data_IF_303566408478
#
_entry.id   IF_303566408478
#
_cell.length_a   1.000
_cell.length_b   1.000
_cell.length_c   1.000
_cell.angle_alpha   90.00
_cell.angle_beta   90.00
_cell.angle_gamma   90.00
#
_symmetry.space_group_name_H-M   'P 1'
#
loop_
_entity.id
_entity.type
_entity.pdbx_description
1 polymer ?
#
# COMPACT_ATOMS: atom_id res chain seq x y z
N UNK A 1 9.99 -12.04 -26.06
CA UNK A 1 10.39 -13.47 -25.25
C UNK A 1 11.94 -12.99 -24.00
N UNK A 2 12.66 -12.14 -24.82
CA UNK A 2 13.81 -11.45 -24.58
C UNK A 2 13.59 -10.77 -23.37
N UNK A 3 12.31 -9.73 -22.99
CA UNK A 3 12.17 -9.05 -21.82
C UNK A 3 11.60 -10.20 -20.57
N UNK A 4 10.95 -11.26 -20.74
CA UNK A 4 10.24 -12.31 -19.73
C UNK A 4 11.15 -12.41 -19.37
N UNK A 5 12.32 -13.22 -19.93
CA UNK A 5 13.57 -13.84 -19.03
C UNK A 5 14.46 -12.73 -18.09
N UNK A 6 14.58 -11.90 -18.71
CA UNK A 6 15.32 -10.13 -18.22
C UNK A 6 14.62 -10.17 -16.50
N UNK A 7 13.06 -10.24 -16.56
CA UNK A 7 12.41 -9.94 -15.46
C UNK A 7 12.34 -11.34 -14.58
N UNK A 8 12.42 -12.20 -15.25
CA UNK A 8 12.77 -13.79 -14.45
C UNK A 8 13.67 -13.75 -13.46
N UNK A 9 15.28 -13.27 -14.56
CA UNK A 9 16.44 -13.54 -14.34
C UNK A 9 16.36 -12.25 -12.89
N UNK A 10 15.70 -11.26 -12.99
CA UNK A 10 15.76 -10.08 -11.82
C UNK A 10 15.05 -10.69 -10.86
N UNK A 11 13.96 -11.35 -10.88
CA UNK A 11 13.08 -11.17 -10.04
C UNK A 11 13.99 -12.39 -8.94
N UNK A 12 14.36 -13.17 -9.43
CA UNK A 12 15.16 -14.37 -9.02
C UNK A 12 16.54 -13.91 -8.42
N UNK A 13 17.22 -12.96 -9.11
CA UNK A 13 17.98 -12.35 -8.04
C UNK A 13 17.79 -11.34 -7.16
N UNK A 14 17.12 -10.65 -7.36
CA UNK A 14 16.07 -9.98 -5.66
C UNK A 14 15.92 -11.19 -5.00
N UNK A 15 15.54 -12.82 -5.26
CA UNK A 15 15.17 -12.99 -4.35
C UNK A 15 16.67 -13.74 -3.60
N UNK A 16 17.15 -13.59 -4.44
CA UNK A 16 18.84 -14.45 -4.04
C UNK A 16 19.45 -13.48 -2.93
N UNK A 17 19.18 -12.56 -3.48
CA UNK A 17 19.67 -11.21 -2.56
C UNK A 17 18.74 -10.93 -0.92
N UNK A 18 17.29 -11.77 -0.98
CA UNK A 18 16.91 -11.96 0.16
C UNK A 18 16.76 -10.21 0.74
N UNK A 19 16.69 -9.37 0.26
CA UNK A 19 16.59 -7.93 0.82
C UNK A 19 15.69 -7.00 -0.13
N UNK A 20 14.50 -7.03 0.54
CA UNK A 20 13.18 -6.17 -0.34
C UNK A 20 13.46 -4.83 -0.59
N UNK A 21 14.53 -3.72 0.05
CA UNK A 21 14.83 -2.97 -0.73
C UNK A 21 15.80 -3.10 -1.79
N UNK A 22 16.52 -3.72 -2.69
CA UNK A 22 17.58 -3.90 -3.54
C UNK A 22 16.04 -4.20 -4.65
N UNK A 23 15.30 -5.63 -4.19
CA UNK A 23 14.03 -5.40 -5.23
C UNK A 23 13.69 -4.56 -5.68
N UNK A 24 13.01 -3.39 -4.62
CA UNK A 24 12.15 -2.06 -5.21
C UNK A 24 13.59 -1.28 -5.90
N UNK A 25 14.70 -1.01 -5.47
CA UNK A 25 15.06 -0.24 -6.74
C UNK A 25 15.43 -0.92 -8.01
N UNK A 26 15.60 -2.31 -8.09
CA UNK A 26 15.49 -2.92 -9.36
C UNK A 26 14.64 -2.98 -10.02
N UNK A 27 13.08 -2.69 -9.38
CA UNK A 27 12.16 -2.84 -10.33
C UNK A 27 12.49 -1.49 -10.54
N UNK A 28 12.47 -0.37 -10.02
CA UNK A 28 12.20 1.15 -10.39
C UNK A 28 13.03 1.23 -11.69
N UNK A 29 14.34 0.37 -11.56
CA UNK A 29 15.26 0.55 -12.58
C UNK A 29 15.05 0.35 -14.14
N UNK A 30 14.21 -0.49 -13.97
CA UNK A 30 14.00 -1.70 -15.11
C UNK A 30 12.16 -0.69 -15.69
N UNK A 31 11.61 -0.42 -14.75
CA UNK A 31 10.80 0.73 -15.20
C UNK A 31 11.06 2.11 -15.79
N UNK A 32 12.39 2.39 -15.84
CA UNK A 32 13.35 3.63 -16.36
C UNK A 32 13.47 3.14 -18.00
N UNK A 33 14.55 1.94 -17.78
CA UNK A 33 14.66 1.40 -19.20
C UNK A 33 13.41 0.85 -20.34
N UNK A 34 12.10 1.37 -20.04
CA UNK A 34 11.22 1.14 -20.89
C UNK A 34 10.84 -0.22 -21.12
N UNK A 35 11.37 -1.03 -20.43
CA UNK A 35 11.02 -2.28 -20.53
C UNK A 35 9.52 -2.99 -20.26
N UNK A 36 8.67 -1.70 -20.06
CA UNK A 36 7.93 -2.10 -19.38
C UNK A 36 6.62 -1.93 -20.10
N UNK A 37 6.49 -2.51 -21.60
CA UNK A 37 5.59 -2.94 -22.38
C UNK A 37 4.89 -4.07 -22.23
N UNK A 38 3.44 -3.94 -21.78
CA UNK A 38 2.58 -5.13 -20.62
C UNK A 38 3.09 -5.76 -19.76
N UNK A 39 2.93 -5.51 -18.59
CA UNK A 39 3.13 -5.96 -17.65
C UNK A 39 1.80 -6.02 -16.10
N UNK A 40 0.31 -6.20 -17.49
CA UNK A 40 -0.60 -7.11 -16.61
C UNK A 40 -0.40 -8.07 -15.63
N UNK A 41 0.29 -9.11 -16.32
CA UNK A 41 0.69 -10.71 -15.34
C UNK A 41 1.03 -10.38 -14.66
N UNK A 42 2.19 -9.15 -14.18
CA UNK A 42 3.48 -9.22 -13.30
C UNK A 42 2.21 -8.65 -12.10
N UNK A 43 1.56 -7.14 -12.00
CA UNK A 43 0.75 -7.01 -11.80
C UNK A 43 -0.12 -7.72 -10.65
N UNK A 44 -1.20 -8.72 -11.39
CA UNK A 44 -1.89 -9.61 -11.30
C UNK A 44 -0.95 -10.68 -10.28
N UNK A 45 0.20 -11.05 -10.25
CA UNK A 45 1.23 -12.10 -9.70
C UNK A 45 1.22 -11.24 -8.14
N UNK A 46 2.09 -10.07 -8.28
CA UNK A 46 2.42 -9.08 -6.97
C UNK A 46 1.26 -9.06 -6.36
N UNK A 47 -0.36 -8.88 -7.10
CA UNK A 47 -1.59 -8.99 -5.77
C UNK A 47 -1.64 -10.31 -5.23
N UNK A 48 -1.36 -11.59 -5.80
CA UNK A 48 -1.13 -12.55 -5.47
C UNK A 48 -0.73 -12.87 -3.83
N UNK A 49 0.92 -12.98 -4.46
CA UNK A 49 1.68 -12.69 -3.36
C UNK A 49 1.33 -12.21 -2.26
N UNK A 50 1.41 -10.50 -2.07
CA UNK A 50 0.97 -9.87 -1.44
C UNK A 50 0.22 -10.30 -0.36
N UNK A 51 -0.89 -10.88 -1.11
CA UNK A 51 -2.06 -11.41 -0.17
C UNK A 51 -1.71 -12.81 0.67
N UNK A 52 -1.13 -13.63 -0.40
CA UNK A 52 -0.51 -14.74 0.36
C UNK A 52 0.36 -14.54 1.54
N UNK A 53 1.49 -13.10 1.65
CA UNK A 53 2.42 -12.80 2.30
C UNK A 53 1.47 -12.23 4.00
N UNK A 54 0.58 -11.68 3.50
CA UNK A 54 -0.55 -11.36 4.54
C UNK A 54 -0.80 -12.23 5.34
N UNK A 55 -1.52 -13.40 4.32
CA UNK A 55 -2.05 -14.31 5.38
C UNK A 55 -1.36 -15.35 6.53
N UNK A 56 0.12 -15.15 5.43
CA UNK A 56 1.38 -16.28 5.94
C UNK A 56 1.88 -15.34 7.37
N UNK A 57 1.54 -14.24 7.41
CA UNK A 57 1.80 -13.32 8.57
C UNK A 57 1.36 -13.14 9.53
N UNK A 58 -0.04 -13.04 9.16
CA UNK A 58 -1.33 -13.38 9.89
C UNK A 58 -0.98 -14.91 11.26
N UNK A 59 -0.16 -15.65 10.34
CA UNK A 59 0.15 -17.37 10.74
C UNK A 59 1.41 -16.99 11.56
N UNK A 60 1.78 -16.31 11.58
CA UNK A 60 3.86 -15.61 12.34
C UNK A 60 3.10 -15.07 13.83
N UNK A 61 1.92 -14.30 13.97
CA UNK A 61 2.10 -13.45 15.13
C UNK A 61 1.09 -14.02 16.14
N UNK A 62 1.40 -13.63 17.17
CA UNK A 62 1.11 -14.23 18.65
C UNK A 62 -0.63 -13.50 18.72
N UNK A 63 -1.65 -13.67 19.24
CA UNK A 63 -2.81 -13.02 18.88
C UNK A 63 -2.55 -12.50 20.60
N UNK A 64 -2.05 -12.48 21.59
CA UNK A 64 -1.88 -11.62 22.63
C UNK A 64 -0.67 -10.79 22.09
N UNK A 65 0.19 -10.69 21.79
CA UNK A 65 0.72 -9.48 21.64
C UNK A 65 0.26 -8.66 20.17
N UNK A 66 -0.09 -9.07 19.54
CA UNK A 66 -1.00 -8.09 18.56
C UNK A 66 -1.93 -7.43 19.22
N UNK A 67 -2.99 -8.04 20.37
CA UNK A 67 -4.19 -6.94 20.61
C UNK A 67 -3.58 -6.37 21.68
N UNK A 68 -2.57 -6.43 21.77
CA UNK A 68 -1.53 -5.83 23.12
C UNK A 68 -0.61 -4.53 21.99
N UNK A 69 -0.49 -4.17 21.22
CA UNK A 69 0.33 -3.35 19.88
C UNK A 69 -0.89 -3.00 19.75
N UNK A 70 -1.89 -3.29 19.37
CA UNK A 70 -2.97 -2.71 18.42
C UNK A 70 -3.71 -2.18 18.99
N UNK A 71 -3.94 -2.21 20.59
CA UNK A 71 -4.88 -1.25 21.62
C UNK A 71 -4.09 -0.01 21.46
N UNK A 72 -2.52 0.11 21.83
CA UNK A 72 -1.93 1.42 22.05
C UNK A 72 -1.95 2.42 20.65
N UNK A 73 -1.48 1.37 19.93
CA UNK A 73 -1.13 2.33 18.22
C UNK A 73 -2.79 2.40 18.08
N UNK A 74 -4.04 2.42 18.64
CA UNK A 74 -4.99 2.47 17.81
C UNK A 74 -5.44 4.14 18.06
N UNK A 75 -4.76 4.75 19.24
CA UNK A 75 -5.29 6.29 19.42
C UNK A 75 -4.24 7.28 18.41
N UNK A 76 -3.30 6.56 18.71
CA UNK A 76 -1.98 7.29 17.44
C UNK A 76 -2.30 7.40 16.36
N UNK A 77 -3.21 6.02 15.49
CA UNK A 77 -2.80 5.83 14.63
C UNK A 77 -4.54 7.03 13.83
N UNK A 78 -5.47 6.74 15.15
CA UNK A 78 -7.21 7.87 14.91
C UNK A 78 -6.42 9.04 14.95
N UNK A 79 -5.25 9.63 15.77
CA UNK A 79 -5.02 11.31 16.00
C UNK A 79 -4.58 11.08 14.27
N UNK A 80 -3.64 10.20 13.87
CA UNK A 80 -2.63 10.46 12.50
C UNK A 80 -3.91 10.69 11.54
N UNK A 81 -4.92 10.07 11.55
CA UNK A 81 -5.83 9.78 10.17
C UNK A 81 -6.35 11.35 10.42
N UNK A 82 -6.80 11.27 11.38
CA UNK A 82 -7.98 12.46 11.50
C UNK A 82 -6.78 14.22 11.46
N UNK A 83 -5.48 14.12 11.89
CA UNK A 83 -4.98 15.29 11.94
C UNK A 83 -4.11 15.43 10.38
N UNK A 84 -4.17 14.43 9.46
CA UNK A 84 -3.97 14.21 7.97
C UNK A 84 -4.66 14.24 7.23
N UNK A 85 -6.31 14.10 7.63
CA UNK A 85 -7.29 14.09 6.92
C UNK A 85 -7.68 15.76 7.02
N UNK A 86 -7.82 16.61 8.02
CA UNK A 86 -7.71 17.95 8.18
C UNK A 86 -6.67 18.52 7.43
N UNK A 87 -5.59 18.57 7.57
CA UNK A 87 -4.30 19.05 6.81
C UNK A 87 -4.62 19.20 5.15
N UNK A 88 -5.31 17.50 4.58
CA UNK A 88 -5.83 17.24 3.38
C UNK A 88 -7.10 18.36 3.07
N UNK A 89 -8.06 18.80 3.67
CA UNK A 89 -8.63 19.83 3.56
C UNK A 89 -7.91 21.20 3.84
N UNK A 90 -7.15 21.71 4.43
CA UNK A 90 -6.26 23.00 4.71
C UNK A 90 -5.58 23.13 3.23
N UNK A 91 -4.99 21.85 3.03
CA UNK A 91 -4.02 21.94 1.56
C UNK A 91 -5.02 22.40 0.80
N UNK A 92 -5.96 21.85 0.22
CA UNK A 92 -6.63 21.96 -0.70
C UNK A 92 -7.26 23.41 -0.95
N UNK A 93 -7.51 24.18 0.04
CA UNK A 93 -8.05 25.95 0.07
C UNK A 93 -6.37 26.11 -0.19
N UNK A 94 -5.59 26.15 0.47
CA UNK A 94 -4.16 26.87 0.09
C UNK A 94 -3.58 26.24 -1.44
N UNK A 95 -3.30 25.33 -1.75
CA UNK A 95 -2.92 24.73 -3.33
C UNK A 95 -3.79 25.06 -4.13
N UNK A 96 -4.81 25.65 -4.31
CA UNK A 96 -6.03 25.72 -5.33
C UNK A 96 -5.72 24.71 -6.14
N UNK A 97 -6.04 23.43 -6.01
CA UNK A 97 -5.77 22.21 -6.71
C UNK A 97 -7.18 21.77 -6.98
N UNK A 98 -7.86 20.92 -7.74
CA UNK A 98 -8.47 19.84 -8.12
C UNK A 98 -8.95 19.31 -6.81
N UNK A 99 -10.66 19.33 -6.70
CA UNK A 99 -11.24 18.89 -5.62
C UNK A 99 -10.92 17.41 -5.76
N UNK A 100 -10.88 16.20 -6.88
CA UNK A 100 -10.64 15.05 -6.53
C UNK A 100 -8.86 14.65 -6.43
N UNK A 101 -8.17 15.46 -7.29
CA UNK A 101 -6.96 15.67 -6.56
C UNK A 101 -6.48 15.48 -5.00
N UNK A 102 -7.10 16.47 -4.66
CA UNK A 102 -6.90 16.57 -3.19
C UNK A 102 -7.41 15.58 -2.51
N UNK A 103 -8.62 15.21 -2.89
CA UNK A 103 -9.31 13.98 -1.87
C UNK A 103 -8.55 12.54 -2.04
N UNK A 104 -7.72 12.68 -3.44
CA UNK A 104 -6.73 11.23 -3.86
C UNK A 104 -5.60 11.79 -2.53
N UNK A 105 -5.41 12.23 -2.96
CA UNK A 105 -3.88 12.89 -2.23
C UNK A 105 -3.91 12.65 -0.83
N UNK A 106 -5.01 12.93 -0.15
CA UNK A 106 -5.38 12.94 1.25
C UNK A 106 -5.45 11.60 1.73
N UNK A 107 -6.85 10.84 0.96
CA UNK A 107 -7.01 9.50 1.67
C UNK A 107 -5.25 8.72 1.53
N UNK A 108 -4.58 8.57 0.26
CA UNK A 108 -3.70 8.54 -0.38
C UNK A 108 -2.46 8.15 0.97
N UNK A 109 -2.16 9.23 1.40
CA UNK A 109 -1.24 10.11 2.17
C UNK A 109 -1.72 9.62 3.74
N UNK A 110 -3.11 9.35 4.23
CA UNK A 110 -3.85 9.22 5.69
C UNK A 110 -3.80 8.06 5.87
N UNK A 111 -3.97 6.66 4.90
CA UNK A 111 -3.91 5.40 5.23
C UNK A 111 -3.07 4.51 4.37
N UNK A 112 -3.67 4.40 3.06
CA UNK A 112 -2.06 3.21 2.60
C UNK A 112 -1.64 3.13 1.46
N UNK A 113 -1.53 4.97 1.37
CA UNK A 113 -1.40 5.08 -0.19
C UNK A 113 -1.92 4.50 -1.42
N UNK A 114 -0.91 3.93 -2.39
CA UNK A 114 -1.64 3.55 -3.41
C UNK A 114 -3.43 2.43 -3.20
N UNK A 115 -3.43 1.63 -2.09
CA UNK A 115 -4.50 1.37 -2.19
C UNK A 115 -5.90 1.63 -1.65
N UNK A 116 -5.78 2.77 -1.20
CA UNK A 116 -6.74 3.87 -0.50
C UNK A 116 -6.66 4.50 -1.97
N UNK A 117 -5.86 5.14 -3.00
CA UNK A 117 -6.14 6.42 -4.10
C UNK A 117 -6.93 5.04 -4.97
N UNK A 118 -6.33 3.89 -5.59
CA UNK A 118 -7.31 3.11 -6.45
C UNK A 118 -8.30 3.12 -5.71
N UNK A 119 -8.88 2.25 -4.60
CA UNK A 119 -10.15 2.48 -4.00
C UNK A 119 -10.75 3.71 -4.17
N UNK A 120 -10.69 4.83 -3.67
CA UNK A 120 -11.19 6.07 -4.23
C UNK A 120 -11.42 6.46 -5.22
N UNK A 121 -10.84 6.41 -6.16
CA UNK A 121 -10.47 7.08 -7.63
C UNK A 121 -11.75 6.56 -8.58
N UNK A 122 -12.68 5.34 -8.13
CA UNK A 122 -14.10 5.08 -8.92
C UNK A 122 -15.19 5.37 -8.08
N UNK A 123 -14.66 6.38 -7.06
CA UNK A 123 -15.95 6.77 -6.09
C UNK A 123 -15.98 8.04 -6.61
N UNK A 124 -14.91 8.87 -7.10
CA UNK A 124 -14.54 10.33 -7.48
C UNK A 124 -14.97 10.38 -8.69
N UNK A 125 -14.82 9.82 -9.78
CA UNK A 125 -14.23 9.61 -10.95
C UNK A 125 -13.18 9.99 -10.97
N UNK A 126 -12.28 10.11 -10.88
CA UNK A 126 -10.87 10.44 -10.72
C UNK A 126 -10.23 10.28 -12.14
N UNK A 127 -9.34 10.76 -12.19
CA UNK A 127 -9.34 10.71 -14.09
C UNK A 127 -7.84 10.29 -13.88
N UNK A 128 -7.21 9.46 -14.87
CA UNK A 128 -5.62 8.54 -15.13
C UNK A 128 -4.71 9.14 -14.67
N UNK A 129 -4.37 11.06 -14.63
CA UNK A 129 -3.59 11.59 -15.04
C UNK A 129 -3.04 11.31 -13.60
N UNK A 130 -4.55 12.57 -13.03
CA UNK A 130 -4.51 12.24 -11.45
C UNK A 130 -3.89 11.26 -10.54
N UNK A 131 -4.58 10.01 -10.71
CA UNK A 131 -4.42 9.03 -10.33
C UNK A 131 -2.74 8.47 -10.25
N UNK A 132 -2.37 8.48 -11.53
CA UNK A 132 -0.84 8.90 -11.76
C UNK A 132 -0.10 9.36 -11.08
N UNK A 133 -0.44 11.07 -11.11
CA UNK A 133 0.75 11.70 -10.46
C UNK A 133 0.34 11.67 -9.07
N UNK A 134 -0.46 10.96 -8.29
CA UNK A 134 -0.90 11.05 -6.79
C UNK A 134 -0.01 10.05 -6.40
N UNK A 135 0.15 8.94 -7.33
CA UNK A 135 0.66 7.29 -7.04
C UNK A 135 2.26 7.74 -6.97
N UNK A 136 2.68 8.21 -7.95
CA UNK A 136 4.32 9.01 -8.17
C UNK A 136 4.53 9.46 -6.86
N UNK A 137 3.90 10.11 -6.51
CA UNK A 137 4.21 11.09 -5.66
C UNK A 137 4.56 10.27 -4.11
N UNK A 138 3.50 9.31 -3.80
CA UNK A 138 3.80 8.31 -2.77
C UNK A 138 4.64 7.46 -2.94
N UNK A 139 5.11 7.00 -4.30
CA UNK A 139 6.38 5.79 -4.82
C UNK A 139 7.42 6.64 -4.30
N UNK A 140 7.84 7.93 -5.12
CA UNK A 140 9.03 8.98 -4.73
C UNK A 140 9.10 9.15 -2.87
N UNK A 141 8.26 9.30 -2.13
CA UNK A 141 8.41 9.29 -0.88
C UNK A 141 8.86 8.06 -0.11
N UNK A 142 7.84 6.97 -0.43
CA UNK A 142 8.22 5.62 -0.09
C UNK A 142 10.31 4.90 -0.16
N UNK A 143 10.74 5.72 -1.38
CA UNK A 143 11.62 5.41 -2.27
C UNK A 143 12.83 5.96 -1.26
N UNK A 144 12.34 7.11 -0.80
CA UNK A 144 13.24 8.11 0.10
C UNK A 144 12.92 7.99 1.30
N UNK A 145 11.78 7.59 1.81
CA UNK A 145 11.62 6.75 3.36
C UNK A 145 12.38 5.43 3.28
N UNK A 146 12.58 4.68 2.55
CA UNK A 146 13.18 3.21 2.30
C UNK A 146 15.04 3.62 2.61
N UNK A 147 16.00 4.60 2.31
CA UNK A 147 16.79 4.85 2.51
C UNK A 147 17.20 5.88 4.11
N UNK A 148 16.56 6.66 4.34
CA UNK A 148 16.80 7.87 5.32
C UNK A 148 16.01 6.85 6.78
N UNK A 149 14.96 6.70 6.57
CA UNK A 149 14.25 5.86 7.67
C UNK A 149 15.34 5.23 8.66
N UNK A 150 15.89 4.23 8.32
CA UNK A 150 17.16 3.18 9.30
C UNK A 150 18.15 4.20 9.32
N UNK A 151 18.77 5.00 9.00
CA UNK A 151 19.72 5.96 9.23
C UNK A 151 19.33 7.35 10.47
N UNK A 152 18.02 7.66 10.32
CA UNK A 152 17.41 8.77 11.37
C UNK A 152 16.92 7.72 12.42
N UNK A 153 16.53 6.56 12.29
CA UNK A 153 16.37 5.44 13.70
C UNK A 153 17.53 5.40 14.60
N UNK A 154 18.76 5.09 14.12
CA UNK A 154 20.12 4.81 14.53
C UNK A 154 20.47 5.87 15.02
N UNK A 155 20.61 6.77 14.50
CA UNK A 155 20.87 8.41 14.70
C UNK A 155 20.35 8.64 16.12
N UNK A 156 18.95 8.43 15.96
CA UNK A 156 18.25 8.86 17.38
C UNK A 156 18.18 8.02 18.12
N UNK A 157 18.48 6.40 18.12
CA UNK A 157 18.67 5.56 19.19
C UNK A 157 17.62 4.97 19.60
N UNK A 158 16.72 5.19 18.40
CA UNK A 158 14.87 4.54 18.85
C UNK A 158 14.95 3.25 19.03
N UNK A 159 14.37 2.51 20.23
CA UNK A 159 14.17 1.38 20.41
C UNK A 159 13.38 0.33 19.41
N UNK A 160 13.41 -0.88 19.07
CA UNK A 160 12.85 -1.42 17.91
C UNK A 160 11.17 -1.11 17.97
N UNK A 161 10.63 -1.04 19.02
CA UNK A 161 8.93 -0.42 19.14
C UNK A 161 8.96 0.59 18.64
N UNK A 162 9.25 1.41 18.95
CA UNK A 162 9.40 3.12 18.85
C UNK A 162 9.87 3.30 16.89
N UNK A 163 11.07 2.51 16.59
CA UNK A 163 11.03 2.73 14.98
C UNK A 163 9.68 2.21 14.38
N UNK A 164 8.99 0.90 14.98
CA UNK A 164 8.44 0.34 14.73
C UNK A 164 6.60 1.08 14.13
N UNK A 165 6.43 1.42 15.42
CA UNK A 165 5.07 2.18 15.35
C UNK A 165 5.89 3.49 14.48
N UNK A 166 7.08 4.15 14.54
CA UNK A 166 6.90 5.20 13.55
C UNK A 166 6.96 5.23 12.29
N UNK A 167 7.65 4.03 11.93
CA UNK A 167 8.11 3.37 10.57
C UNK A 167 6.30 2.98 9.92
N UNK A 168 5.41 2.31 10.49
CA UNK A 168 4.24 1.87 10.24
C UNK A 168 3.16 3.14 10.13
N UNK A 169 3.73 4.08 10.89
CA UNK A 169 2.75 5.50 10.47
C UNK A 169 2.98 6.30 10.00
N UNK A 170 4.70 6.41 9.41
CA UNK A 170 4.71 7.18 8.16
C UNK A 170 4.97 6.92 6.84
N UNK A 171 5.64 5.37 6.50
CA UNK A 171 5.43 4.85 5.34
C UNK A 171 4.37 4.99 5.07
N UNK A 172 3.93 4.69 3.29
CA UNK A 172 2.87 5.00 2.83
C UNK A 172 2.34 3.27 2.53
N UNK A 173 3.31 2.31 1.95
CA UNK A 173 3.25 0.92 1.22
C UNK A 173 3.88 0.32 2.12
N UNK A 174 3.02 -1.10 2.13
CA UNK A 174 3.20 -2.00 3.29
C UNK A 174 4.75 -2.70 2.59
N UNK A 175 4.81 -3.03 1.61
CA UNK A 175 6.16 -3.69 1.03
C UNK A 175 7.07 -2.68 1.41
N UNK A 176 7.08 -1.60 1.82
CA UNK A 176 8.13 -0.75 1.76
C UNK A 176 8.06 -0.84 3.49
N UNK A 177 7.52 -1.00 4.20
CA UNK A 177 6.97 -0.54 5.84
C UNK A 177 8.39 -1.89 6.10
N UNK A 178 7.55 -3.23 5.42
CA UNK A 178 8.62 -4.73 5.43
C UNK A 178 10.09 -4.51 5.35
N UNK A 179 9.80 -4.02 4.37
CA UNK A 179 11.84 -3.75 3.93
C UNK A 179 12.37 -3.00 4.89
N UNK A 180 12.10 -1.74 4.94
CA UNK A 180 12.39 -1.01 6.03
C UNK A 180 12.76 -1.40 7.78
N UNK A 181 11.88 -2.50 7.70
CA UNK A 181 11.14 -2.92 9.56
C UNK A 181 12.31 -3.81 9.49
N UNK A 182 12.97 -4.91 8.66
CA UNK A 182 13.25 -5.91 8.66
C UNK A 182 14.79 -5.83 8.82
N UNK A 183 15.62 -4.54 8.27
CA UNK A 183 16.65 -4.20 8.42
C UNK A 183 17.02 -3.47 9.96
N UNK A 184 16.33 -3.55 10.79
CA UNK A 184 16.18 -2.68 11.88
C UNK A 184 16.23 -3.43 12.67
N UNK A 185 15.37 -4.62 12.98
CA UNK A 185 14.95 -5.99 13.15
C UNK A 185 13.24 -6.75 13.61
N UNK A 186 13.60 -8.07 14.16
CA UNK A 186 12.68 -8.91 14.70
C UNK A 186 11.47 -8.33 14.82
N UNK A 187 11.44 -7.96 15.84
CA UNK A 187 10.58 -7.28 16.87
C UNK A 187 9.82 -5.61 16.15
N UNK A 188 10.80 -5.12 15.58
CA UNK A 188 10.68 -4.11 14.48
C UNK A 188 9.58 -4.16 13.75
N UNK A 189 9.59 -5.75 12.76
CA UNK A 189 8.73 -5.73 11.87
C UNK A 189 7.71 -5.98 12.07
N UNK A 190 7.38 -7.07 13.33
CA UNK A 190 5.88 -6.95 13.86
C UNK A 190 5.02 -6.09 14.48
N UNK A 191 5.49 -4.92 15.06
CA UNK A 191 5.29 -3.63 15.72
C UNK A 191 4.60 -2.79 14.73
N UNK A 192 5.67 -2.88 13.31
CA UNK A 192 5.43 -2.19 12.42
C UNK A 192 4.28 -2.17 11.17
N UNK A 193 4.22 -3.99 11.46
CA UNK A 193 3.07 -4.32 10.10
C UNK A 193 1.48 -4.09 11.04
N UNK A 194 1.75 -4.64 12.21
CA UNK A 194 0.98 -4.03 12.94
C UNK A 194 -0.13 -2.50 12.95
N UNK A 195 0.82 -1.76 13.49
CA UNK A 195 0.24 -0.59 13.09
C UNK A 195 -0.35 0.20 11.77
N UNK A 196 0.58 -0.58 11.11
CA UNK A 196 -0.17 -0.08 9.80
C UNK A 196 -1.06 -1.34 9.34
N UNK A 197 -1.70 -2.21 9.48
CA UNK A 197 -2.76 -2.81 9.36
C UNK A 197 -3.76 -2.04 9.88
N UNK A 198 -3.58 -1.82 11.18
CA UNK A 198 -4.90 -0.90 11.53
C UNK A 198 -4.82 0.34 11.22
N UNK A 199 -4.26 1.03 10.44
CA UNK A 199 -4.18 2.07 9.52
C UNK A 199 -5.23 1.84 8.34
N UNK A 200 -4.82 0.61 8.00
CA UNK A 200 -5.57 0.20 6.72
C UNK A 200 -6.96 0.15 7.20
N UNK A 201 -7.36 -0.68 7.84
CA UNK A 201 -8.42 -1.14 8.48
C UNK A 201 -9.73 0.71 8.84
N UNK A 202 -8.94 1.71 8.62
CA UNK A 202 -9.62 3.21 8.50
C UNK A 202 -10.86 2.96 6.92
N UNK A 203 -9.87 2.72 6.26
CA UNK A 203 -10.51 2.75 4.82
C UNK A 203 -11.51 2.04 4.34
N UNK A 204 -12.02 1.07 5.21
CA UNK A 204 -13.79 0.63 5.19
C UNK A 204 -14.48 2.20 5.48
N UNK A 205 -14.49 2.39 6.67
CA UNK A 205 -15.07 3.89 6.99
C UNK A 205 -15.05 4.74 5.84
N UNK A 206 -14.01 5.37 5.46
CA UNK A 206 -13.40 6.05 4.81
C UNK A 206 -14.41 5.94 3.32
N UNK A 207 -14.47 4.73 2.78
CA UNK A 207 -14.62 4.24 1.56
C UNK A 207 -16.65 4.38 1.72
N UNK A 208 -16.75 3.82 2.92
CA UNK A 208 -18.57 3.64 2.84
C UNK A 208 -18.67 5.77 3.34
N UNK A 209 -18.02 6.26 3.86
CA UNK A 209 -18.50 7.81 3.99
C UNK A 209 -18.83 8.34 2.77
N UNK A 210 -17.38 8.10 2.02
CA UNK A 210 -17.49 8.92 0.25
C UNK A 210 -18.23 8.06 -0.28
N UNK A 211 -18.65 6.69 -0.49
CA UNK A 211 -19.96 6.29 -1.39
C UNK A 211 -20.99 6.54 -0.78
N UNK A 212 -21.57 7.37 0.09
CA UNK A 212 -22.75 8.45 0.51
C UNK A 212 -22.44 9.51 0.42
N UNK A 213 -21.49 9.84 0.33
CA UNK A 213 -21.83 11.55 -0.03
C UNK A 213 -21.74 11.67 -1.52
N UNK A 214 -20.89 11.02 -2.19
CA UNK A 214 -21.01 11.21 -3.63
C UNK A 214 -22.42 10.33 -4.14
N UNK A 215 -23.18 9.76 -3.78
CA UNK A 215 -24.55 8.63 -3.83
C UNK A 215 -23.95 7.52 -4.82
N UNK A 216 -23.35 7.15 -4.48
CA UNK A 216 -22.57 5.95 -5.23
C UNK A 216 -22.79 4.73 -4.92
N UNK A 217 -23.86 3.77 -5.72
CA UNK A 217 -23.95 2.22 -5.37
C UNK A 217 -22.19 1.75 -5.30
N UNK A 218 -22.12 0.76 -3.66
CA UNK A 218 -21.12 0.26 -3.63
C UNK A 218 -20.67 -0.91 -5.22
N UNK A 219 -19.59 -0.83 -5.88
CA UNK A 219 -19.66 -1.44 -7.07
C UNK A 219 -18.69 -2.40 -6.18
N UNK A 220 -19.60 -3.79 -6.30
CA UNK A 220 -18.37 -5.13 -5.81
C UNK A 220 -17.74 -5.57 -6.27
N UNK A 221 -16.80 -4.71 -6.90
CA UNK A 221 -15.56 -5.04 -8.07
C UNK A 221 -14.32 -5.03 -6.83
N UNK A 222 -14.24 -4.28 -5.57
CA UNK A 222 -13.14 -4.51 -4.90
C UNK A 222 -12.68 -5.39 -3.48
N UNK A 223 -13.73 -6.74 -3.59
CA UNK A 223 -13.76 -8.12 -2.72
C UNK A 223 -13.09 -9.03 -4.14
N UNK A 224 -11.89 -9.22 -3.49
CA UNK A 224 -11.08 -10.59 -4.08
C UNK A 224 -12.00 -11.67 -4.29
N UNK A 225 -11.98 -11.83 -5.72
CA UNK A 225 -13.16 -13.26 -5.73
C UNK A 225 -12.41 -14.39 -5.45
N UNK A 226 -11.92 -14.67 -4.33
CA UNK A 226 -11.32 -16.05 -4.20
C UNK A 226 -12.93 -17.12 -4.21
N UNK A 227 -14.10 -16.32 -4.19
CA UNK A 227 -15.70 -17.24 -4.50
C UNK A 227 -15.48 -18.00 -5.23
N UNK A 228 -15.25 -17.46 -7.12
CA UNK A 228 -15.12 -17.91 -8.60
C UNK A 228 -14.66 -18.98 -9.02
N UNK A 229 -13.28 -19.34 -7.65
CA UNK A 229 -12.34 -20.09 -7.81
C UNK A 229 -13.12 -21.37 -7.75
N UNK A 230 -13.88 -21.74 -7.16
CA UNK A 230 -14.52 -22.75 -6.52
C UNK A 230 -16.16 -23.35 -7.31
N UNK A 231 -16.46 -23.17 -8.86
CA UNK A 231 -17.00 -22.93 -9.75
C UNK A 231 -16.25 -23.28 -11.06
N UNK A 232 -15.25 -24.46 -11.14
CA UNK A 232 -14.84 -24.80 -12.31
C UNK A 232 -16.16 -25.96 -12.45
N UNK A 233 -16.57 -25.51 -13.26
CA UNK A 233 -17.63 -25.97 -14.03
C UNK A 233 -18.93 -26.01 -14.78
N UNK A 234 -18.95 -25.66 -16.29
CA UNK A 234 -19.95 -25.70 -17.47
C UNK A 234 -20.01 -24.25 -17.83
N UNK A 235 -19.66 -23.85 -19.20
CA UNK A 235 -20.41 -23.29 -20.54
C UNK A 235 -21.32 -22.12 -20.40
N UNK A 236 -20.55 -21.29 -21.10
CA UNK A 236 -21.04 -20.25 -21.96
C UNK A 236 -21.78 -18.45 -20.96
N UNK A 237 -21.53 -17.95 -21.53
CA UNK A 237 -21.42 -16.11 -21.49
C UNK A 237 -20.95 -15.65 -20.06
N UNK A 238 -19.98 -14.72 -20.37
CA UNK A 238 -20.34 -13.61 -20.38
C UNK A 238 -19.11 -12.85 -20.77
N UNK A 239 -19.26 -11.59 -22.26
CA UNK A 239 -18.75 -11.19 -22.67
C UNK A 239 -19.02 -9.71 -21.46
N UNK A 240 -18.51 -9.56 -20.70
CA UNK A 240 -18.25 -8.26 -19.82
C UNK A 240 -16.80 -7.69 -19.56
N UNK A 241 -16.94 -6.57 -20.81
CA UNK A 241 -15.44 -5.88 -21.31
C UNK A 241 -15.01 -5.14 -20.04
N UNK A 242 -14.52 -4.94 -19.53
CA UNK A 242 -13.43 -4.45 -18.54
C UNK A 242 -12.39 -3.38 -19.57
N UNK A 243 -13.08 -1.84 -19.54
CA UNK A 243 -12.06 -0.69 -19.61
C UNK A 243 -12.41 0.08 -18.17
#
# INVERSE_FOLDING_TARGET
>A
MQNHILFILVGILGLYLANPVFAFFFGVGISFFGISKNLKYLDRIGSYLLKIAIILLGLVFDVNSVSGLASESFLLVLGLVTITSFLGVVLYFVLNVSKRFSILSTAGTAICGATAVSSVSPLINAKSNEVGSVLSIIFILNAVAMIFYPMIGDALNLTQEQFGVWVGLSVHDTSSVAAISTLYGEDTTEVALITKLIRTLFLIPLIITLGILFKRKFQRSQFPSIYSAVYFGTNNCWCIRFI
#
